data_IF_709827037077
#
_entry.id   IF_709827037077
#
_cell.length_a   1.000
_cell.length_b   1.000
_cell.length_c   1.000
_cell.angle_alpha   90.00
_cell.angle_beta   90.00
_cell.angle_gamma   90.00
#
_symmetry.space_group_name_H-M   'P 1'
#
loop_
_entity.id
_entity.type
_entity.pdbx_description
1 polymer ?
#
# COMPACT_ATOMS: atom_id res chain seq x y z
N UNK A 1 -6.35 -19.33 -39.91
CA UNK A 1 -4.81 -18.52 -40.53
C UNK A 1 -5.00 -17.67 -39.12
N UNK A 2 -3.94 -17.60 -38.45
CA UNK A 2 -3.57 -16.94 -36.97
C UNK A 2 -3.18 -15.24 -37.80
N UNK A 3 -3.29 -14.36 -36.98
CA UNK A 3 -3.00 -12.78 -37.26
C UNK A 3 -2.16 -12.38 -35.70
N UNK A 4 -1.03 -12.65 -35.62
CA UNK A 4 0.12 -12.17 -34.39
C UNK A 4 0.47 -10.96 -34.87
N UNK A 5 -0.25 -9.96 -33.99
CA UNK A 5 -0.11 -8.29 -33.99
C UNK A 5 0.97 -8.34 -33.34
N UNK A 6 2.31 -7.92 -33.41
CA UNK A 6 3.40 -7.42 -32.60
C UNK A 6 3.34 -5.77 -33.13
N UNK A 7 3.03 -4.71 -32.00
CA UNK A 7 3.12 -3.55 -32.10
C UNK A 7 4.62 -3.36 -30.98
N UNK A 8 5.50 -3.18 -31.44
CA UNK A 8 6.57 -2.81 -30.80
C UNK A 8 6.89 -0.56 -31.05
N UNK A 9 7.01 -0.09 -29.84
CA UNK A 9 7.39 1.16 -30.14
C UNK A 9 7.79 1.65 -28.80
N UNK A 10 8.78 2.07 -28.88
CA UNK A 10 9.89 2.75 -27.53
C UNK A 10 10.01 4.05 -28.23
N UNK A 11 10.12 4.66 -26.51
CA UNK A 11 10.92 5.88 -26.49
C UNK A 11 11.14 6.36 -25.15
N UNK A 12 12.58 6.45 -24.52
CA UNK A 12 12.86 6.99 -23.29
C UNK A 12 12.68 8.63 -23.20
N UNK A 13 12.26 9.65 -22.07
CA UNK A 13 12.70 10.72 -21.85
C UNK A 13 13.25 10.70 -20.16
N UNK A 14 14.78 10.54 -19.99
CA UNK A 14 15.67 10.92 -19.09
C UNK A 14 15.11 12.45 -19.27
N UNK A 15 14.71 12.67 -17.77
CA UNK A 15 15.12 14.55 -17.13
C UNK A 15 15.55 14.53 -15.89
N UNK A 16 16.71 14.79 -16.32
CA UNK A 16 17.83 15.16 -14.61
C UNK A 16 17.87 16.85 -15.29
N UNK A 17 17.29 17.15 -13.77
CA UNK A 17 17.73 18.94 -14.15
C UNK A 17 18.07 18.95 -12.70
N UNK A 18 19.20 18.70 -12.80
CA UNK A 18 19.87 19.58 -11.11
C UNK A 18 20.38 21.02 -11.42
N UNK A 19 20.17 21.62 -10.50
CA UNK A 19 20.50 23.06 -10.16
C UNK A 19 20.20 23.05 -8.94
N UNK A 20 21.74 23.17 -7.82
CA UNK A 20 22.67 24.33 -7.49
C UNK A 20 21.88 25.29 -7.06
N UNK A 21 22.13 25.02 -5.50
CA UNK A 21 22.57 26.16 -4.50
C UNK A 21 22.08 27.50 -4.63
N UNK A 22 21.51 28.56 -3.84
CA UNK A 22 22.28 29.86 -3.23
C UNK A 22 21.66 29.64 -1.50
N UNK A 23 22.93 29.97 -1.14
CA UNK A 23 22.64 30.85 0.10
C UNK A 23 23.05 31.87 0.40
N UNK A 24 22.08 33.02 0.76
CA UNK A 24 22.77 33.95 1.59
C UNK A 24 22.07 34.16 2.88
N UNK A 25 22.75 34.37 4.23
CA UNK A 25 22.99 35.21 5.28
C UNK A 25 22.03 36.18 5.58
N UNK A 26 22.12 35.70 7.12
CA UNK A 26 22.75 36.63 7.81
C UNK A 26 22.43 36.21 9.57
N UNK A 27 23.71 36.59 10.01
CA UNK A 27 24.07 36.05 11.12
C UNK A 27 23.02 36.70 12.29
N UNK A 28 22.39 36.29 13.73
CA UNK A 28 22.93 37.13 14.71
C UNK A 28 23.51 36.63 16.06
N UNK A 29 24.74 36.84 16.66
CA UNK A 29 25.33 35.75 17.44
C UNK A 29 24.37 36.47 19.09
N UNK A 30 25.19 35.68 19.60
CA UNK A 30 24.83 35.73 21.57
C UNK A 30 23.78 34.60 21.47
N UNK A 31 24.29 34.22 22.98
CA UNK A 31 25.34 33.84 23.60
C UNK A 31 25.24 32.35 23.89
N UNK A 32 26.85 31.36 24.51
CA UNK A 32 27.41 30.62 24.67
C UNK A 32 27.10 30.94 26.62
N UNK A 33 26.21 30.19 27.44
CA UNK A 33 26.50 29.88 28.90
C UNK A 33 26.19 28.60 29.19
N UNK A 34 27.40 27.77 29.58
CA UNK A 34 27.21 26.95 31.22
C UNK A 34 26.28 25.98 30.43
N UNK A 35 27.24 24.69 29.99
CA UNK A 35 26.67 22.97 30.80
C UNK A 35 26.72 22.94 32.59
N UNK A 36 25.68 22.55 32.73
CA UNK A 36 25.06 21.83 34.13
C UNK A 36 25.18 20.48 33.82
N UNK A 37 25.67 19.11 34.04
CA UNK A 37 24.80 18.15 34.35
C UNK A 37 24.27 18.48 35.29
N UNK A 38 22.49 17.26 35.42
CA UNK A 38 22.20 16.46 36.21
C UNK A 38 21.37 15.77 35.85
N UNK A 39 21.50 14.40 36.03
CA UNK A 39 20.92 12.91 35.99
C UNK A 39 19.60 13.58 36.09
N UNK A 40 18.27 13.12 35.39
CA UNK A 40 16.89 12.31 35.66
C UNK A 40 16.37 11.49 34.78
N UNK A 41 17.00 10.15 34.73
CA UNK A 41 15.88 8.87 34.11
C UNK A 41 14.69 9.44 34.52
N UNK A 42 13.84 9.87 33.38
CA UNK A 42 12.58 9.21 33.15
C UNK A 42 12.22 8.55 31.84
N UNK A 43 11.87 7.11 32.14
CA UNK A 43 10.94 6.31 31.43
C UNK A 43 9.86 6.77 31.24
N UNK A 44 9.30 7.59 31.24
CA UNK A 44 7.67 7.57 31.09
C UNK A 44 6.97 7.58 29.48
N UNK A 45 7.32 6.10 29.09
CA UNK A 45 6.28 5.95 28.05
C UNK A 45 5.20 5.05 28.67
N UNK A 46 3.92 5.67 29.03
CA UNK A 46 2.86 4.53 29.74
C UNK A 46 2.08 5.65 29.13
N UNK A 47 1.47 5.47 27.78
CA UNK A 47 0.38 5.51 27.31
C UNK A 47 -0.31 4.46 26.19
N UNK A 48 0.51 3.56 26.80
CA UNK A 48 -0.76 2.38 26.37
C UNK A 48 -1.76 2.10 26.87
N UNK A 49 -2.77 2.91 26.66
CA UNK A 49 -4.06 2.35 26.10
C UNK A 49 -4.40 2.87 24.79
N UNK A 50 -4.36 2.30 23.66
CA UNK A 50 -5.70 2.22 23.15
C UNK A 50 -5.40 0.47 22.42
N UNK A 51 -5.93 0.09 23.34
CA UNK A 51 -6.26 -1.80 22.90
C UNK A 51 -7.90 -1.70 22.71
N UNK A 52 -8.25 -0.66 21.83
CA UNK A 52 -9.09 -1.44 20.70
C UNK A 52 -8.63 -2.61 20.22
N UNK A 53 -8.65 -3.78 20.11
CA UNK A 53 -8.27 -4.86 19.52
C UNK A 53 -8.75 -4.33 18.34
N UNK A 54 -7.19 -4.22 17.36
CA UNK A 54 -7.13 -3.93 16.06
C UNK A 54 -7.78 -4.97 15.21
N UNK A 55 -8.91 -5.17 15.07
CA UNK A 55 -9.08 -6.51 14.17
C UNK A 55 -8.95 -6.19 12.97
N UNK A 56 -7.29 -7.16 12.88
CA UNK A 56 -6.87 -7.04 11.57
C UNK A 56 -8.00 -7.84 10.49
N UNK A 57 -7.56 -6.87 9.61
CA UNK A 57 -8.59 -7.03 7.98
C UNK A 57 -7.87 -8.14 7.24
N UNK A 58 -6.88 -7.92 7.09
CA UNK A 58 -6.47 -9.01 6.48
C UNK A 58 -4.81 -9.54 6.61
N UNK A 59 -3.98 -10.48 6.12
CA UNK A 59 -2.83 -10.68 6.06
C UNK A 59 -2.28 -11.13 4.47
N UNK A 60 -1.46 -9.97 4.59
CA UNK A 60 -0.68 -9.80 3.40
C UNK A 60 0.89 -10.26 3.49
N UNK A 61 1.48 -11.48 2.71
CA UNK A 61 2.73 -11.55 2.90
C UNK A 61 3.25 -12.48 4.11
N UNK A 62 1.75 -12.88 5.31
CA UNK A 62 2.43 -12.91 6.32
C UNK A 62 2.19 -12.12 7.81
N UNK A 63 1.59 -10.84 7.20
CA UNK A 63 1.54 -9.97 8.29
C UNK A 63 0.37 -9.35 8.61
N UNK A 64 -0.49 -9.41 9.69
CA UNK A 64 -1.21 -9.09 9.85
C UNK A 64 -1.72 -7.70 9.42
N UNK A 65 -2.74 -6.85 9.33
CA UNK A 65 -3.27 -5.82 8.64
C UNK A 65 -4.51 -4.86 8.58
N UNK A 66 -4.82 -4.10 9.60
CA UNK A 66 -5.69 -3.06 9.35
C UNK A 66 -5.98 -2.71 8.12
N UNK A 67 -7.70 -2.15 7.88
CA UNK A 67 -8.51 -1.75 6.88
C UNK A 67 -7.14 -0.58 6.16
N UNK A 68 -7.06 0.29 6.24
CA UNK A 68 -6.19 1.61 5.78
C UNK A 68 -4.96 0.98 5.54
N UNK A 69 -4.12 0.37 6.18
CA UNK A 69 -2.86 -0.71 5.89
C UNK A 69 -3.31 -1.58 4.46
N UNK A 70 -4.44 -2.47 4.13
CA UNK A 70 -4.79 -2.88 3.58
C UNK A 70 -4.73 -2.47 2.26
N UNK A 71 -6.05 -1.33 2.23
CA UNK A 71 -5.83 -0.73 0.68
C UNK A 71 -4.92 -0.29 0.01
N UNK A 72 -3.60 0.25 1.33
CA UNK A 72 -2.20 1.03 0.44
C UNK A 72 -2.19 0.23 -0.24
N UNK A 73 -1.43 -1.51 0.41
CA UNK A 73 -0.92 -2.55 -0.28
C UNK A 73 -1.99 -2.97 -1.24
N UNK A 74 -3.29 -2.99 -1.75
CA UNK A 74 -4.23 -3.32 -2.51
C UNK A 74 -3.84 -2.28 -3.73
N UNK A 75 -3.36 -0.82 -3.41
CA UNK A 75 -3.48 0.21 -3.87
C UNK A 75 -2.02 0.41 -5.18
N UNK A 76 -0.99 -0.25 -4.22
CA UNK A 76 0.57 -0.43 -4.56
C UNK A 76 0.44 -1.60 -5.73
N UNK A 77 -0.07 -2.79 -5.65
CA UNK A 77 -0.99 -3.59 -6.26
C UNK A 77 -1.37 -3.46 -7.77
N UNK A 78 -2.20 -2.70 -7.78
CA UNK A 78 -2.66 -2.13 -8.71
C UNK A 78 -2.30 -1.20 -9.64
N UNK A 79 -1.24 0.08 -8.52
CA UNK A 79 0.31 0.71 -9.35
C UNK A 79 0.62 -0.29 -10.52
N UNK A 80 1.12 -1.22 -9.94
CA UNK A 80 2.15 -2.00 -10.25
C UNK A 80 1.49 -3.17 -11.49
N UNK A 81 0.53 -2.97 -11.80
CA UNK A 81 -0.89 -3.47 -12.75
C UNK A 81 -0.79 -5.06 -12.31
N UNK A 82 -0.73 -5.09 -11.30
CA UNK A 82 -0.14 -6.92 -10.59
C UNK A 82 -1.76 -7.80 -11.12
N UNK A 83 -2.04 -8.88 -11.42
CA UNK A 83 -2.99 -9.84 -11.69
C UNK A 83 -3.75 -10.39 -10.45
N UNK A 84 -5.03 -10.68 -10.83
CA UNK A 84 -6.15 -11.08 -9.86
C UNK A 84 -5.34 -12.51 -8.63
N UNK A 85 -5.06 -12.96 -9.65
CA UNK A 85 -4.01 -14.50 -9.86
C UNK A 85 -2.96 -14.25 -8.70
N UNK A 86 -2.44 -13.24 -8.95
CA UNK A 86 -0.66 -12.96 -8.53
C UNK A 86 -0.88 -12.24 -6.88
N UNK A 87 -2.13 -11.17 -6.33
CA UNK A 87 -2.36 -10.82 -5.54
C UNK A 87 -2.83 -12.10 -4.50
N UNK A 88 -3.68 -12.84 -5.21
CA UNK A 88 -4.20 -13.83 -4.21
C UNK A 88 -2.96 -14.92 -3.71
N UNK A 89 -1.98 -14.87 -4.56
CA UNK A 89 -1.01 -15.59 -3.77
C UNK A 89 -0.17 -15.32 -2.96
N UNK A 90 -0.14 -13.93 -3.42
CA UNK A 90 0.41 -13.01 -1.82
C UNK A 90 0.14 -12.99 -0.52
N UNK A 91 -1.39 -13.14 -0.96
CA UNK A 91 -2.35 -13.72 0.43
C UNK A 91 -2.86 -14.71 0.60
N UNK A 92 -1.68 -15.69 0.09
CA UNK A 92 -2.13 -17.10 0.15
C UNK A 92 -3.69 -17.85 0.24
N UNK A 93 -4.26 -16.81 -0.95
CA UNK A 93 -5.49 -17.19 -1.06
C UNK A 93 -5.62 -18.51 -2.17
N UNK A 94 -5.99 -19.48 -2.10
CA UNK A 94 -5.97 -20.47 -2.59
C UNK A 94 -7.48 -21.19 -3.52
N UNK A 95 -8.30 -21.24 -2.44
CA UNK A 95 -9.69 -21.43 -2.83
C UNK A 95 -10.78 -20.64 -2.28
N UNK A 96 -11.55 -20.49 -3.13
CA UNK A 96 -12.78 -19.98 -2.83
C UNK A 96 -13.57 -20.15 -0.95
N UNK A 97 -13.55 -18.95 -0.94
CA UNK A 97 -13.76 -19.38 1.14
C UNK A 97 -14.04 -17.69 1.92
N UNK A 98 -15.53 -18.05 2.25
CA UNK A 98 -16.05 -16.81 2.86
C UNK A 98 -15.70 -16.01 3.79
N UNK A 99 -15.22 -17.16 4.61
CA UNK A 99 -14.59 -16.85 6.10
C UNK A 99 -13.49 -16.29 6.45
N UNK A 100 -12.38 -16.46 5.08
CA UNK A 100 -11.29 -15.45 4.82
C UNK A 100 -10.98 -14.05 4.63
N UNK A 101 -10.70 -13.65 5.93
CA UNK A 101 -10.14 -12.25 5.44
C UNK A 101 -9.32 -11.66 4.25
N UNK A 102 -8.38 -12.56 3.99
CA UNK A 102 -7.82 -12.41 2.57
C UNK A 102 -8.68 -12.28 1.57
N UNK A 103 -10.23 -13.38 1.39
CA UNK A 103 -10.65 -13.52 0.50
C UNK A 103 -11.53 -12.08 0.51
N UNK A 104 -12.34 -11.87 1.73
CA UNK A 104 -12.44 -10.08 1.80
C UNK A 104 -11.29 -9.16 0.94
N UNK A 105 -10.28 -9.31 1.41
CA UNK A 105 -9.16 -7.97 1.09
C UNK A 105 -8.88 -8.26 -0.84
N UNK A 106 -9.24 -9.72 -1.23
CA UNK A 106 -8.97 -9.99 -2.87
C UNK A 106 -10.52 -9.41 -3.56
N UNK A 107 -11.30 -9.44 -2.49
CA UNK A 107 -12.91 -9.00 -3.33
C UNK A 107 -12.49 -7.46 -3.02
N UNK A 108 -11.96 -6.89 -2.27
CA UNK A 108 -11.90 -5.12 -2.59
C UNK A 108 -10.64 -4.83 -3.74
N UNK A 109 -9.75 -5.81 -4.27
CA UNK A 109 -8.78 -5.53 -4.98
C UNK A 109 -9.54 -5.55 -6.37
N UNK A 110 -10.33 -6.71 -6.56
CA UNK A 110 -11.18 -6.91 -7.63
C UNK A 110 -12.13 -5.75 -7.65
N UNK A 111 -12.69 -5.08 -7.26
CA UNK A 111 -13.57 -3.99 -6.87
C UNK A 111 -12.71 -2.31 -7.47
N UNK A 112 -11.60 -2.31 -6.68
CA UNK A 112 -10.77 -1.18 -6.87
C UNK A 112 -10.04 -1.48 -8.44
N UNK A 113 -9.82 -2.44 -8.92
CA UNK A 113 -9.12 -2.80 -10.30
C UNK A 113 -10.05 -2.53 -11.56
N UNK A 114 -11.44 -2.83 -11.19
CA UNK A 114 -12.97 -3.06 -12.41
C UNK A 114 -13.04 -1.05 -12.31
N UNK A 115 -13.40 -0.90 -10.94
CA UNK A 115 -13.32 1.03 -11.13
C UNK A 115 -12.09 1.25 -12.22
N UNK A 116 -10.99 0.79 -11.62
CA UNK A 116 -9.62 1.92 -12.54
C UNK A 116 -9.74 1.50 -14.04
N UNK A 117 -9.88 0.32 -14.27
CA UNK A 117 -9.98 -0.19 -15.83
C UNK A 117 -11.60 0.28 -16.36
N UNK A 118 -12.36 0.35 -15.62
CA UNK A 118 -13.94 0.36 -16.85
C UNK A 118 -14.32 1.47 -15.93
N UNK A 119 -14.19 2.34 -15.11
CA UNK A 119 -14.96 3.53 -14.18
C UNK A 119 -16.27 3.33 -14.12
N UNK A 120 -16.46 2.00 -13.65
CA UNK A 120 -17.97 1.12 -12.94
C UNK A 120 -17.45 0.56 -11.75
N UNK A 121 -18.82 0.85 -10.90
CA UNK A 121 -18.97 0.64 -9.66
C UNK A 121 -19.18 -1.10 -9.96
N UNK A 122 -18.77 -2.09 -9.05
CA UNK A 122 -18.79 -3.27 -8.86
C UNK A 122 -19.24 -3.80 -7.25
N UNK A 123 -20.27 -4.51 -7.46
CA UNK A 123 -21.00 -4.87 -5.89
C UNK A 123 -19.64 -6.00 -5.65
N UNK A 124 -19.67 -6.29 -4.47
CA UNK A 124 -19.09 -7.23 -4.06
C UNK A 124 -19.64 -8.71 -4.01
N UNK A 125 -20.77 -8.55 -4.13
CA UNK A 125 -21.44 -10.15 -4.84
C UNK A 125 -20.85 -10.03 -6.38
N UNK A 126 -21.15 -9.19 -7.09
CA UNK A 126 -19.96 -9.24 -8.62
C UNK A 126 -18.69 -9.51 -8.60
N UNK A 127 -17.87 -8.98 -8.03
CA UNK A 127 -16.49 -9.16 -7.47
C UNK A 127 -16.64 -10.78 -7.02
N UNK A 128 -17.24 -11.31 -6.20
CA UNK A 128 -17.03 -12.95 -5.59
C UNK A 128 -17.61 -13.58 -6.20
N UNK A 129 -18.40 -13.08 -7.18
CA UNK A 129 -18.86 -14.22 -8.61
C UNK A 129 -17.40 -14.43 -9.71
N UNK A 130 -17.01 -13.17 -10.05
CA UNK A 130 -15.60 -13.00 -10.79
C UNK A 130 -14.74 -13.72 -10.17
N UNK A 131 -14.31 -13.51 -8.84
CA UNK A 131 -13.69 -14.34 -8.04
C UNK A 131 -14.13 -16.21 -8.46
N UNK A 132 -15.06 -16.44 -8.60
CA UNK A 132 -15.39 -18.09 -8.29
C UNK A 132 -15.46 -18.50 -9.55
N UNK A 133 -15.12 -17.66 -10.57
CA UNK A 133 -14.63 -18.09 -12.06
C UNK A 133 -13.15 -18.12 -12.31
N UNK A 134 -12.60 -17.76 -11.67
CA UNK A 134 -10.69 -18.04 -11.44
C UNK A 134 -10.30 -18.75 -10.57
N UNK A 135 -11.22 -19.16 -9.60
CA UNK A 135 -10.91 -20.02 -8.17
C UNK A 135 -11.81 -21.51 -8.27
#
# INVERSE_FOLDING_TARGET
MRAIYVMLVAAVTILECSNAHSLPTDADRTQLSRSVVSESRFLRINKVVDDEERMSYSNIFGVEHDLPSTINVLTDFLNNGRTIQHVAKQMKVKEFNEGDKNWNALIQYVIMKHWRVKREHLTSEEANAILRTIF
#
